data_IF_172617619842
#
_entry.id   IF_172617619842
#
_cell.length_a   1.000
_cell.length_b   1.000
_cell.length_c   1.000
_cell.angle_alpha   90.00
_cell.angle_beta   90.00
_cell.angle_gamma   90.00
#
_symmetry.space_group_name_H-M   'P 1'
#
loop_
_entity.id
_entity.type
_entity.pdbx_description
1 polymer ?
#
# COMPACT_ATOMS: atom_id res chain seq x y z
N UNK A 1 -16.29 37.48 -26.37
CA UNK A 1 -14.61 38.06 -26.67
C UNK A 1 -13.49 37.51 -25.88
N UNK A 2 -12.66 36.41 -25.14
CA UNK A 2 -11.66 36.28 -24.61
C UNK A 2 -11.54 37.26 -23.66
N UNK A 3 -11.07 37.63 -22.22
CA UNK A 3 -10.26 38.76 -21.50
C UNK A 3 -9.03 38.55 -22.33
N UNK A 4 -8.10 37.61 -22.15
CA UNK A 4 -6.81 37.16 -22.81
C UNK A 4 -6.32 37.98 -24.49
N UNK A 5 -7.50 37.81 -25.08
CA UNK A 5 -6.78 38.53 -26.40
C UNK A 5 -7.81 39.68 -25.85
N UNK A 6 -8.16 40.37 -24.97
CA UNK A 6 -8.68 42.14 -25.30
C UNK A 6 -6.94 42.33 -24.24
N UNK A 7 -6.39 41.90 -23.25
CA UNK A 7 -5.04 42.43 -22.95
C UNK A 7 -3.73 42.39 -23.71
N UNK A 8 -3.22 43.76 -23.29
CA UNK A 8 -2.04 44.17 -24.71
C UNK A 8 -0.64 43.74 -24.06
N UNK A 9 -1.21 43.08 -22.72
CA UNK A 9 0.39 42.67 -21.89
C UNK A 9 0.61 41.14 -22.60
N UNK A 10 -0.40 40.06 -23.00
CA UNK A 10 -0.96 38.84 -23.07
C UNK A 10 -0.31 38.63 -24.50
N UNK A 11 -0.95 39.71 -25.36
CA UNK A 11 -0.36 39.91 -26.64
C UNK A 11 1.04 40.23 -26.90
N UNK A 12 1.95 40.97 -26.14
CA UNK A 12 3.12 41.17 -25.94
C UNK A 12 4.02 40.06 -26.12
N UNK A 13 3.46 39.43 -24.71
CA UNK A 13 4.17 38.16 -24.38
C UNK A 13 3.96 37.48 -25.38
N UNK A 14 3.14 36.67 -25.74
CA UNK A 14 2.80 36.36 -27.14
C UNK A 14 3.62 36.46 -28.64
N UNK A 15 3.81 37.47 -28.79
CA UNK A 15 4.93 38.51 -29.53
C UNK A 15 6.20 38.07 -29.25
N UNK A 16 6.49 37.99 -28.36
CA UNK A 16 8.15 38.18 -27.86
C UNK A 16 8.59 36.62 -27.73
N UNK A 17 7.39 35.52 -27.34
CA UNK A 17 7.12 34.26 -27.42
C UNK A 17 7.56 33.46 -28.79
N UNK A 18 6.80 34.06 -29.60
CA UNK A 18 6.92 33.79 -30.92
C UNK A 18 8.44 34.31 -32.03
N UNK A 19 8.92 35.56 -31.30
CA UNK A 19 9.71 36.25 -32.35
C UNK A 19 11.32 36.28 -31.50
N UNK A 20 10.98 35.56 -30.32
CA UNK A 20 12.39 35.07 -29.61
C UNK A 20 12.48 33.54 -29.30
N UNK A 21 13.23 32.68 -29.70
CA UNK A 21 13.61 31.76 -29.16
C UNK A 21 13.85 31.48 -27.98
N UNK A 22 14.94 31.97 -27.78
CA UNK A 22 15.81 31.95 -26.17
C UNK A 22 14.64 32.66 -24.94
N UNK A 23 13.53 33.69 -25.76
CA UNK A 23 12.53 33.87 -24.57
C UNK A 23 11.90 32.56 -24.26
N UNK A 24 11.47 31.82 -25.52
CA UNK A 24 10.51 30.83 -25.49
C UNK A 24 10.75 29.91 -24.45
N UNK A 25 12.09 29.23 -24.91
CA UNK A 25 13.00 28.37 -23.77
C UNK A 25 13.09 29.03 -22.85
N UNK A 26 13.73 30.01 -21.77
CA UNK A 26 13.07 30.64 -20.78
C UNK A 26 11.95 30.54 -20.07
N UNK A 27 10.81 31.29 -20.74
CA UNK A 27 9.64 31.13 -20.25
C UNK A 27 8.78 29.74 -20.38
N UNK A 28 9.31 28.85 -21.25
CA UNK A 28 8.60 27.66 -21.11
C UNK A 28 9.99 26.60 -19.56
N UNK A 29 11.07 27.10 -19.41
CA UNK A 29 11.66 26.42 -18.48
C UNK A 29 10.89 27.12 -16.99
N UNK A 30 10.55 28.15 -16.82
CA UNK A 30 9.86 29.27 -15.76
C UNK A 30 8.60 28.33 -15.16
N UNK A 31 7.59 28.40 -16.53
CA UNK A 31 6.74 27.84 -16.38
C UNK A 31 6.88 26.17 -15.90
N UNK A 32 7.82 25.38 -16.19
CA UNK A 32 7.96 23.99 -15.40
C UNK A 32 8.35 24.02 -14.41
N UNK A 33 9.10 24.89 -14.12
CA UNK A 33 10.05 24.76 -12.46
C UNK A 33 9.13 25.22 -11.69
N UNK A 34 8.56 26.56 -11.77
CA UNK A 34 7.65 27.49 -10.50
C UNK A 34 6.53 26.09 -10.17
N UNK A 35 5.94 25.71 -11.21
CA UNK A 35 4.84 24.87 -10.67
C UNK A 35 5.47 23.36 -10.13
N UNK A 36 6.51 22.81 -10.60
CA UNK A 36 7.19 21.66 -9.71
C UNK A 36 7.90 21.79 -8.65
N UNK A 37 8.48 23.26 -8.10
CA UNK A 37 8.88 23.53 -6.80
C UNK A 37 7.00 23.56 -5.95
N UNK A 38 6.39 24.12 -6.65
CA UNK A 38 4.96 24.45 -5.79
C UNK A 38 4.22 23.02 -5.23
N UNK A 39 4.29 21.72 -6.35
CA UNK A 39 4.11 20.53 -6.62
C UNK A 39 4.65 19.74 -5.15
N UNK A 40 6.13 20.21 -5.32
CA UNK A 40 7.10 19.62 -4.18
C UNK A 40 6.95 19.80 -2.73
N UNK A 41 6.43 21.13 -2.93
CA UNK A 41 6.34 22.18 -1.36
C UNK A 41 5.12 21.36 -0.76
N UNK A 42 4.00 21.46 -1.53
CA UNK A 42 2.47 21.09 -1.38
C UNK A 42 2.66 19.47 -1.10
N UNK A 43 3.53 19.16 -1.10
CA UNK A 43 3.53 17.38 -1.78
C UNK A 43 4.63 16.96 0.46
N UNK A 44 5.46 18.14 -0.18
CA UNK A 44 5.99 17.65 1.44
C UNK A 44 5.37 18.03 2.28
N UNK A 45 4.63 19.12 2.58
CA UNK A 45 3.59 19.85 3.44
C UNK A 45 2.72 18.69 3.81
N UNK A 46 1.33 17.72 2.93
CA UNK A 46 0.33 16.88 2.76
C UNK A 46 1.10 15.88 3.08
N UNK A 47 2.18 15.53 2.77
CA UNK A 47 3.06 13.58 3.10
C UNK A 47 2.26 13.33 4.54
N UNK A 48 1.61 12.52 4.71
CA UNK A 48 1.79 12.14 6.07
C UNK A 48 2.45 11.07 6.32
N UNK A 49 3.20 11.08 5.40
CA UNK A 49 4.55 9.69 6.00
C UNK A 49 5.74 10.45 6.74
N UNK A 50 5.40 10.71 7.99
CA UNK A 50 6.43 10.94 8.97
C UNK A 50 7.09 10.00 9.48
N UNK A 51 8.05 9.54 8.80
CA UNK A 51 9.01 7.98 9.04
C UNK A 51 9.33 8.32 10.60
N UNK A 52 9.69 9.11 11.55
CA UNK A 52 9.73 9.84 12.38
C UNK A 52 8.69 9.26 13.61
N UNK A 53 7.76 9.55 13.03
CA UNK A 53 5.94 9.46 13.32
C UNK A 53 5.94 7.81 13.74
N UNK A 54 6.01 6.75 12.16
CA UNK A 54 5.60 5.91 11.92
C UNK A 54 7.00 4.92 12.86
N UNK A 55 8.14 5.18 13.12
CA UNK A 55 9.14 4.73 13.75
C UNK A 55 8.86 4.67 15.37
N UNK A 56 8.52 6.00 15.53
CA UNK A 56 7.81 6.16 16.78
C UNK A 56 6.59 5.32 17.68
N UNK A 57 5.89 5.26 16.27
CA UNK A 57 4.40 4.44 16.53
C UNK A 57 4.81 3.15 17.08
N UNK A 58 5.36 2.65 15.68
CA UNK A 58 6.02 1.69 15.96
C UNK A 58 7.04 1.14 17.37
N UNK A 59 7.67 2.02 17.84
CA UNK A 59 8.50 1.39 19.13
C UNK A 59 7.60 1.85 19.89
N UNK A 60 6.31 2.54 20.33
CA UNK A 60 5.49 2.42 21.13
C UNK A 60 4.70 1.63 21.10
N UNK A 61 4.69 0.51 19.88
CA UNK A 61 3.71 -0.04 19.83
C UNK A 61 3.24 -1.48 21.34
N UNK A 62 2.50 -2.14 21.18
CA UNK A 62 2.42 -3.15 22.16
C UNK A 62 3.30 -4.37 21.80
N UNK A 63 4.17 -4.99 22.37
CA UNK A 63 4.67 -6.30 22.19
C UNK A 63 3.83 -7.51 21.38
N UNK A 64 3.05 -8.03 21.70
CA UNK A 64 2.15 -8.61 20.71
C UNK A 64 1.98 -7.97 19.29
N UNK A 65 1.60 -6.37 19.28
CA UNK A 65 1.28 -6.02 17.84
C UNK A 65 2.61 -5.78 17.08
N UNK A 66 3.78 -5.78 17.82
CA UNK A 66 5.10 -6.16 17.26
C UNK A 66 5.68 -7.65 16.62
N UNK A 67 5.20 -8.56 17.76
CA UNK A 67 5.09 -9.86 16.87
C UNK A 67 4.41 -10.25 15.89
N UNK A 68 3.51 -9.84 16.31
CA UNK A 68 2.17 -10.16 15.30
C UNK A 68 2.78 -9.69 13.93
N UNK A 69 3.61 -8.31 13.74
CA UNK A 69 3.64 -8.08 12.80
C UNK A 69 4.97 -8.54 11.97
N UNK A 70 5.86 -9.23 12.52
CA UNK A 70 7.10 -9.64 12.43
C UNK A 70 6.28 -11.31 11.73
N UNK A 71 5.37 -12.10 12.27
CA UNK A 71 4.91 -12.91 12.03
C UNK A 71 4.14 -12.95 10.52
N UNK A 72 3.55 -11.60 10.45
CA UNK A 72 2.91 -11.54 9.49
C UNK A 72 4.23 -11.01 7.92
N UNK A 73 5.23 -10.56 8.36
CA UNK A 73 6.16 -10.75 7.35
C UNK A 73 7.05 -11.73 6.52
N UNK A 74 7.05 -12.63 7.87
CA UNK A 74 7.75 -13.85 7.87
C UNK A 74 6.64 -15.05 6.61
N UNK A 75 5.56 -14.90 6.91
CA UNK A 75 4.17 -15.31 6.24
C UNK A 75 4.28 -15.29 5.07
N UNK A 76 4.45 -13.39 4.69
CA UNK A 76 4.39 -13.15 3.17
C UNK A 76 5.59 -13.11 2.88
N UNK A 77 6.84 -13.42 3.41
CA UNK A 77 8.45 -14.01 2.46
C UNK A 77 7.81 -15.38 2.13
N UNK A 78 7.08 -16.10 3.51
CA UNK A 78 7.03 -17.88 2.47
C UNK A 78 6.11 -17.83 1.43
N UNK A 79 4.72 -17.28 1.54
CA UNK A 79 4.17 -16.95 0.31
C UNK A 79 4.88 -16.31 -1.20
N UNK A 80 5.42 -15.48 -1.38
CA UNK A 80 6.94 -15.11 -2.10
C UNK A 80 7.69 -15.93 -2.41
N UNK A 81 8.37 -16.69 -1.72
CA UNK A 81 9.13 -17.72 -2.04
C UNK A 81 7.92 -19.05 -2.57
N UNK A 82 7.15 -19.41 -2.41
CA UNK A 82 6.44 -20.32 -2.67
C UNK A 82 5.92 -20.27 -4.08
N UNK A 83 5.42 -18.83 -4.54
CA UNK A 83 4.93 -18.74 -6.16
C UNK A 83 6.21 -18.31 -6.80
N UNK A 84 7.58 -17.84 -6.35
CA UNK A 84 8.58 -17.86 -6.98
C UNK A 84 8.91 -19.52 -7.57
N UNK A 85 8.70 -20.49 -6.60
CA UNK A 85 8.73 -22.05 -7.01
C UNK A 85 7.82 -22.73 -7.98
N UNK A 86 6.48 -21.57 -7.85
CA UNK A 86 5.80 -22.26 -8.66
C UNK A 86 5.04 -23.83 -7.62
N UNK A 87 5.00 -23.94 -6.88
CA UNK A 87 4.58 -25.24 -6.20
C UNK A 87 3.39 -24.98 -6.05
N UNK A 88 2.56 -26.27 -6.10
CA UNK A 88 0.72 -26.56 -5.76
C UNK A 88 0.69 -26.26 -4.84
N UNK A 89 -0.49 -25.35 -4.38
CA UNK A 89 -0.66 -24.82 -2.96
C UNK A 89 -2.22 -25.04 -2.83
N UNK A 90 -2.79 -25.68 -3.51
CA UNK A 90 -4.18 -25.99 -3.75
C UNK A 90 -4.27 -27.06 -2.34
N UNK A 91 -3.62 -27.88 -1.48
CA UNK A 91 -3.42 -28.14 -0.24
C UNK A 91 -4.12 -27.51 0.62
N UNK A 92 -3.52 -26.07 0.81
CA UNK A 92 -4.15 -25.60 1.89
C UNK A 92 -5.16 -24.53 1.67
N UNK A 93 -5.75 -24.68 0.74
CA UNK A 93 -7.18 -24.18 0.18
C UNK A 93 -8.22 -25.14 0.53
N UNK A 94 -7.66 -26.27 -0.33
CA UNK A 94 -8.39 -27.81 0.23
C UNK A 94 -8.29 -28.37 1.81
N UNK A 95 -7.29 -27.78 2.84
CA UNK A 95 -7.63 -27.75 4.53
C UNK A 95 -8.46 -26.67 4.89
N UNK A 96 -8.16 -25.65 4.37
CA UNK A 96 -9.03 -24.54 5.12
C UNK A 96 -10.67 -24.92 4.86
N UNK A 97 -11.00 -25.74 3.77
CA UNK A 97 -12.25 -25.83 3.35
C UNK A 97 -12.77 -27.12 4.47
N UNK A 98 -12.01 -27.62 5.03
CA UNK A 98 -12.09 -28.70 5.91
C UNK A 98 -11.99 -28.02 7.23
N UNK A 99 -11.95 -26.96 7.53
CA UNK A 99 -11.98 -26.12 9.11
C UNK A 99 -10.68 -26.10 9.67
N UNK A 100 -9.29 -26.71 8.65
CA UNK A 100 -8.16 -26.51 9.20
C UNK A 100 -7.59 -25.04 9.34
N UNK A 101 -7.33 -24.72 10.51
CA UNK A 101 -7.16 -23.01 10.50
C UNK A 101 -5.26 -22.92 10.46
N UNK A 102 -5.16 -22.26 9.10
CA UNK A 102 -3.24 -21.86 8.91
C UNK A 102 -2.98 -21.22 9.64
N UNK A 103 -2.54 -21.26 11.29
CA UNK A 103 -1.63 -20.25 11.98
C UNK A 103 -1.51 -21.33 13.44
N UNK A 104 -0.11 -21.63 12.92
CA UNK A 104 0.78 -21.43 14.86
C UNK A 104 2.26 -21.98 14.16
N UNK A 105 2.94 -22.35 13.27
CA UNK A 105 4.05 -22.79 12.68
C UNK A 105 4.79 -22.41 11.52
N UNK A 106 5.49 -21.39 11.04
CA UNK A 106 6.23 -20.97 10.01
C UNK A 106 7.02 -22.11 9.10
N UNK A 107 6.93 -23.10 9.67
CA UNK A 107 7.42 -24.48 9.00
C UNK A 107 6.61 -25.71 8.76
N UNK A 108 5.06 -25.40 9.14
CA UNK A 108 4.65 -26.67 9.15
C UNK A 108 2.45 -26.54 8.40
N UNK A 109 3.10 -26.83 6.97
CA UNK A 109 1.76 -26.65 5.80
C UNK A 109 0.60 -26.42 6.87
N UNK A 110 0.80 -27.87 7.55
CA UNK A 110 -1.09 -27.66 7.61
C UNK A 110 -0.63 -28.11 9.35
N UNK A 111 -2.24 -27.80 10.67
CA UNK A 111 -1.99 -27.98 11.31
C UNK A 111 -3.46 -29.36 12.29
N UNK A 112 -2.83 -29.81 13.33
CA UNK A 112 -3.59 -31.60 13.33
C UNK A 112 -4.47 -30.30 13.97
N UNK A 113 -5.84 -30.84 14.12
CA UNK A 113 -6.81 -30.58 14.90
C UNK A 113 -6.89 -31.27 16.20
N UNK A 114 -7.06 -30.17 17.73
CA UNK A 114 -7.30 -31.20 18.69
C UNK A 114 -8.42 -32.09 18.36
N UNK A 115 -8.37 -33.42 18.97
CA UNK A 115 -9.18 -34.64 18.75
C UNK A 115 -10.08 -34.21 20.57
N UNK A 116 -11.33 -33.60 19.45
CA UNK A 116 -12.47 -33.05 20.25
C UNK A 116 -13.44 -34.64 20.60
N UNK A 117 -12.81 -35.20 21.76
CA UNK A 117 -13.54 -36.59 22.28
C UNK A 117 -14.84 -36.28 22.21
N UNK A 118 -15.91 -36.97 21.43
CA UNK A 118 -17.51 -36.52 21.31
C UNK A 118 -18.01 -37.06 22.35
N UNK A 119 -18.11 -36.15 22.98
CA UNK A 119 -19.62 -35.84 24.77
C UNK A 119 -20.67 -36.78 23.96
N UNK A 120 -21.63 -37.53 24.65
CA UNK A 120 -22.34 -38.10 24.09
C UNK A 120 -23.70 -36.86 24.17
N UNK A 121 -24.47 -36.79 22.97
CA UNK A 121 -25.18 -36.20 22.33
C UNK A 121 -26.53 -37.12 23.05
N UNK A 122 -27.29 -36.82 24.12
CA UNK A 122 -28.51 -36.83 24.79
C UNK A 122 -29.38 -36.47 23.99
N UNK A 123 -30.24 -37.29 23.20
CA UNK A 123 -31.66 -37.28 22.35
C UNK A 123 -33.04 -36.46 23.37
N UNK A 124 -33.91 -35.26 22.28
CA UNK A 124 -34.75 -35.04 23.73
C UNK A 124 -35.66 -35.90 23.18
N UNK A 125 -36.67 -36.52 24.08
CA UNK A 125 -37.72 -37.42 23.53
C UNK A 125 -38.75 -36.68 23.09
N UNK A 126 -39.18 -36.48 22.29
CA UNK A 126 -40.97 -35.45 21.91
C UNK A 126 -42.22 -36.51 22.60
N UNK A 127 -42.93 -35.93 23.53
CA UNK A 127 -43.98 -36.26 23.72
C UNK A 127 -45.02 -36.90 22.60
#
# INVERSE_FOLDING_TARGET
MNILWKSESWRRIVAKTRDSKPFFFTFAMVCGVIPGCVGYGVMQVTNSRNEKLESHLRNKSRPETRMMGQVNKDRLAEYLAELQRKEDTNDRYVAALRGETLTRNPYVRIQPIPKQNPTEVTEPKKE
#
